data_IF_245060844451
#
_entry.id   IF_245060844451
#
_cell.length_a   1.000
_cell.length_b   1.000
_cell.length_c   1.000
_cell.angle_alpha   90.00
_cell.angle_beta   90.00
_cell.angle_gamma   90.00
#
_symmetry.space_group_name_H-M   'P 1'
#
loop_
_entity.id
_entity.type
_entity.pdbx_description
1 polymer ?
#
# COMPACT_ATOMS: atom_id res chain seq x y z
N UNK A 1 12.85 -2.17 33.34
CA UNK A 1 12.69 -2.65 34.70
C UNK A 1 11.89 -3.71 33.80
N UNK A 2 11.67 -4.53 34.56
CA UNK A 2 10.94 -5.96 34.22
C UNK A 2 9.40 -5.22 33.91
N UNK A 3 8.83 -5.53 33.06
CA UNK A 3 7.91 -4.97 32.41
C UNK A 3 6.72 -6.26 33.68
N UNK A 4 5.49 -5.71 33.93
CA UNK A 4 4.37 -6.01 35.11
C UNK A 4 4.13 -7.38 34.37
N UNK A 5 3.69 -8.67 34.63
CA UNK A 5 3.53 -9.99 34.18
C UNK A 5 1.72 -9.67 33.33
N UNK A 6 1.22 -9.15 34.38
CA UNK A 6 -0.12 -8.74 34.22
C UNK A 6 0.16 -7.46 32.84
N UNK A 7 0.92 -6.58 32.75
CA UNK A 7 0.81 -5.50 32.19
C UNK A 7 0.62 -6.29 30.48
N UNK A 8 1.73 -7.40 30.28
CA UNK A 8 2.12 -8.35 29.17
C UNK A 8 0.93 -8.72 28.69
N UNK A 9 0.04 -9.56 29.90
CA UNK A 9 -1.14 -10.30 29.17
C UNK A 9 -1.75 -8.92 28.37
N UNK A 10 -1.80 -8.07 29.60
CA UNK A 10 -3.44 -7.06 29.28
C UNK A 10 -2.96 -6.74 27.86
N UNK A 11 -1.94 -5.92 27.38
CA UNK A 11 -1.25 -5.99 25.73
C UNK A 11 -1.74 -7.50 25.03
N UNK A 12 -1.57 -8.63 25.09
CA UNK A 12 -2.05 -9.75 24.65
C UNK A 12 -3.48 -9.84 24.30
N UNK A 13 -4.02 -9.53 25.40
CA UNK A 13 -5.48 -9.35 25.18
C UNK A 13 -6.36 -8.23 24.41
N UNK A 14 -5.66 -6.98 24.30
CA UNK A 14 -5.90 -6.40 23.68
C UNK A 14 -5.27 -6.04 22.02
N UNK A 15 -4.32 -6.48 21.92
CA UNK A 15 -3.81 -7.10 20.56
C UNK A 15 -4.77 -8.02 20.16
N UNK A 16 -4.94 -8.91 20.62
CA UNK A 16 -6.34 -10.41 20.48
C UNK A 16 -7.90 -9.51 19.65
N UNK A 17 -8.10 -8.88 20.75
CA UNK A 17 -9.54 -8.05 20.34
C UNK A 17 -9.46 -6.55 19.16
N UNK A 18 -8.17 -6.98 18.94
CA UNK A 18 -8.39 -5.52 17.92
C UNK A 18 -8.12 -6.03 16.66
N UNK A 19 -7.26 -7.23 16.62
CA UNK A 19 -7.25 -8.23 15.65
C UNK A 19 -8.76 -8.95 14.87
N UNK A 20 -9.68 -9.59 15.87
CA UNK A 20 -10.98 -9.97 15.83
C UNK A 20 -11.84 -8.58 15.21
N UNK A 21 -12.19 -7.32 16.41
CA UNK A 21 -12.62 -6.74 15.80
C UNK A 21 -12.66 -5.85 14.36
N UNK A 22 -11.34 -5.74 13.80
CA UNK A 22 -11.04 -5.09 12.11
C UNK A 22 -10.84 -6.33 11.32
N UNK A 23 -11.53 -7.63 11.71
CA UNK A 23 -11.48 -9.10 10.50
C UNK A 23 -12.94 -8.87 9.56
N UNK A 24 -13.57 -8.00 10.32
CA UNK A 24 -14.69 -8.04 9.05
C UNK A 24 -14.98 -7.07 8.38
N UNK A 25 -13.84 -6.05 8.58
CA UNK A 25 -13.69 -4.16 8.16
C UNK A 25 -12.70 -4.95 6.57
N UNK A 26 -13.44 -5.70 5.45
CA UNK A 26 -12.71 -5.63 4.30
C UNK A 26 -13.36 -4.79 3.52
N UNK A 27 -12.27 -3.70 3.42
CA UNK A 27 -12.83 -2.07 2.88
C UNK A 27 -12.69 -2.49 1.02
N UNK A 28 -11.39 -3.01 0.19
CA UNK A 28 -11.75 -3.18 -0.56
C UNK A 28 -13.05 -4.33 -1.22
N UNK A 29 -13.60 -5.16 -0.32
CA UNK A 29 -14.39 -6.05 -0.65
C UNK A 29 -16.03 -5.18 -1.04
N UNK A 30 -16.00 -4.32 0.48
CA UNK A 30 -16.93 -3.42 0.29
C UNK A 30 -17.69 -2.43 0.15
N UNK A 31 -16.64 -2.35 -1.42
CA UNK A 31 -16.50 -1.38 -2.21
C UNK A 31 -16.48 -1.49 -4.03
N UNK A 32 -16.58 -2.88 -4.32
CA UNK A 32 -16.56 -3.39 -5.57
C UNK A 32 -17.49 -2.89 -6.23
N UNK A 33 -17.34 -3.28 -7.50
CA UNK A 33 -18.46 -2.82 -8.71
C UNK A 33 -18.37 -4.35 -8.64
N UNK A 34 -19.89 -4.99 -9.57
CA UNK A 34 -19.89 -6.55 -10.15
C UNK A 34 -19.22 -6.00 -11.57
N UNK A 35 -19.18 -6.95 -12.04
CA UNK A 35 -18.62 -7.14 -13.50
C UNK A 35 -19.98 -6.92 -14.10
N UNK A 36 -21.19 -7.24 -13.95
CA UNK A 36 -22.62 -6.40 -14.69
C UNK A 36 -22.23 -5.33 -14.97
N UNK A 37 -21.21 -4.08 -14.42
CA UNK A 37 -21.30 -2.83 -14.14
C UNK A 37 -20.42 -2.47 -15.77
N UNK A 38 -19.54 -3.74 -15.52
CA UNK A 38 -18.45 -3.72 -16.53
C UNK A 38 -18.95 -4.20 -17.95
N UNK A 39 -19.93 -4.98 -17.86
CA UNK A 39 -20.59 -5.64 -19.09
C UNK A 39 -21.66 -4.77 -19.85
N UNK A 40 -22.16 -3.57 -18.94
CA UNK A 40 -22.86 -2.94 -19.58
C UNK A 40 -22.22 -1.77 -19.70
N UNK A 41 -21.40 -1.19 -19.27
CA UNK A 41 -20.67 0.06 -19.68
C UNK A 41 -20.10 -0.52 -21.32
N UNK A 42 -19.59 -1.67 -21.31
CA UNK A 42 -18.69 -1.92 -22.66
C UNK A 42 -19.99 -2.53 -23.60
N UNK A 43 -21.32 -2.65 -23.22
CA UNK A 43 -22.60 -2.64 -24.19
C UNK A 43 -22.86 -1.61 -24.90
N UNK A 44 -22.33 -0.46 -24.27
CA UNK A 44 -23.16 0.66 -24.30
C UNK A 44 -21.89 1.26 -25.35
N UNK A 45 -20.75 0.56 -25.25
CA UNK A 45 -19.84 1.48 -26.32
C UNK A 45 -18.60 1.93 -25.43
N UNK A 46 -18.95 2.40 -24.43
CA UNK A 46 -18.12 3.05 -22.89
C UNK A 46 -18.59 4.70 -23.28
N UNK A 47 -19.88 4.85 -23.88
CA UNK A 47 -20.41 6.10 -23.91
C UNK A 47 -21.28 6.83 -22.71
N UNK A 48 -21.90 5.74 -21.73
CA UNK A 48 -22.47 6.14 -20.69
C UNK A 48 -21.80 5.87 -19.49
N UNK A 49 -21.93 6.87 -18.35
CA UNK A 49 -21.77 6.38 -16.94
C UNK A 49 -22.31 5.29 -16.55
N UNK A 50 -21.16 4.27 -15.97
CA UNK A 50 -21.64 3.52 -15.26
C UNK A 50 -23.17 3.06 -14.66
N UNK A 51 -23.97 2.52 -14.28
CA UNK A 51 -25.03 2.56 -13.35
C UNK A 51 -24.59 1.97 -11.85
N UNK A 52 -23.98 3.24 -11.25
CA UNK A 52 -23.62 3.21 -9.85
C UNK A 52 -23.81 4.12 -8.90
N UNK A 53 -25.12 4.19 -8.27
CA UNK A 53 -25.82 4.96 -7.85
C UNK A 53 -25.31 5.27 -5.93
N UNK A 54 -26.22 5.57 -5.08
CA UNK A 54 -26.32 5.32 -3.75
C UNK A 54 -27.61 4.24 -3.80
N UNK A 55 -28.52 3.79 -4.57
CA UNK A 55 -29.25 2.92 -4.33
C UNK A 55 -28.72 0.95 -3.93
N UNK A 56 -27.65 1.45 -5.09
CA UNK A 56 -27.03 0.12 -5.34
C UNK A 56 -26.37 -0.21 -4.38
N UNK A 57 -25.47 0.62 -3.70
CA UNK A 57 -24.95 0.58 -2.22
C UNK A 57 -25.88 -0.28 -0.79
N UNK A 58 -27.26 0.80 -1.40
CA UNK A 58 -27.66 0.20 -0.07
C UNK A 58 -28.11 -1.12 -0.52
N UNK A 59 -28.32 -1.81 -1.47
CA UNK A 59 -28.90 -3.33 -1.97
C UNK A 59 -27.72 -3.91 -1.13
N UNK A 60 -26.28 -3.26 -0.81
CA UNK A 60 -25.28 -4.25 -0.26
C UNK A 60 -24.66 -4.24 1.04
N UNK A 61 -25.46 -4.53 1.77
CA UNK A 61 -25.61 -4.24 3.43
C UNK A 61 -23.81 -4.48 3.64
N UNK A 62 -23.68 -4.04 4.60
CA UNK A 62 -22.03 -3.98 5.24
C UNK A 62 -22.32 -5.40 5.99
N UNK A 63 -21.52 -6.84 6.38
CA UNK A 63 -21.70 -7.40 6.79
C UNK A 63 -21.20 -7.58 8.59
N UNK A 64 -21.68 -6.24 9.09
CA UNK A 64 -21.50 -5.65 10.36
C UNK A 64 -22.20 -4.46 10.57
N UNK A 65 -23.06 -4.38 11.32
CA UNK A 65 -23.86 -2.94 11.99
C UNK A 65 -22.48 -1.64 11.94
N UNK A 66 -22.89 -0.48 11.12
CA UNK A 66 -21.38 0.68 11.99
C UNK A 66 -21.59 0.82 13.02
N UNK A 67 -22.58 1.23 13.96
CA UNK A 67 -22.74 1.70 15.30
C UNK A 67 -21.97 0.76 16.07
N UNK A 68 -22.42 -0.60 16.15
CA UNK A 68 -22.14 -1.39 16.77
C UNK A 68 -20.14 -1.88 16.51
N UNK A 69 -19.95 -1.68 15.70
CA UNK A 69 -18.31 -1.68 15.14
C UNK A 69 -17.78 -0.69 15.38
N UNK A 70 -18.48 0.73 15.32
CA UNK A 70 -17.42 1.62 16.42
C UNK A 70 -17.79 1.77 17.76
N UNK A 71 -18.94 1.25 18.41
CA UNK A 71 -19.07 1.09 19.58
C UNK A 71 -17.59 0.17 20.50
N UNK A 72 -17.25 -0.46 19.54
CA UNK A 72 -16.16 -1.84 20.07
C UNK A 72 -14.86 -1.53 19.61
N UNK A 73 -14.42 -0.82 18.49
CA UNK A 73 -12.87 0.05 18.60
C UNK A 73 -13.27 1.20 19.63
N UNK A 74 -14.14 1.69 20.22
CA UNK A 74 -14.57 2.73 21.33
C UNK A 74 -14.13 1.97 22.76
N UNK A 75 -14.81 0.80 22.61
CA UNK A 75 -14.23 -0.23 24.12
C UNK A 75 -13.03 -0.77 24.39
N UNK A 76 -11.86 -0.63 22.99
CA UNK A 76 -11.15 -1.38 23.26
C UNK A 76 -10.36 -0.24 23.58
N UNK A 77 -10.42 0.86 23.16
CA UNK A 77 -9.71 1.60 23.48
C UNK A 77 -9.70 2.38 24.54
N UNK A 78 -10.64 2.13 25.63
CA UNK A 78 -11.20 2.79 26.59
C UNK A 78 -10.63 1.81 27.76
N UNK A 79 -10.61 0.57 27.13
CA UNK A 79 -10.09 -1.07 27.94
C UNK A 79 -8.30 -0.76 28.06
N UNK A 80 -7.57 0.09 27.02
CA UNK A 80 -6.37 0.20 26.84
C UNK A 80 -5.88 1.29 27.88
N UNK A 81 -6.88 2.72 27.73
CA UNK A 81 -6.33 3.79 28.64
C UNK A 81 -6.28 3.39 29.53
N UNK A 82 -7.45 2.74 30.32
CA UNK A 82 -7.79 2.44 31.94
C UNK A 82 -6.46 1.00 32.10
N UNK A 83 -6.20 0.19 31.32
CA UNK A 83 -5.48 -0.50 32.03
C UNK A 83 -4.13 -0.69 31.48
N UNK A 84 -3.48 0.63 30.52
CA UNK A 84 -2.06 0.68 30.36
C UNK A 84 -1.97 2.26 30.41
N UNK A 85 -2.47 2.71 31.10
CA UNK A 85 -2.50 4.59 30.71
C UNK A 85 -2.35 5.35 29.20
N UNK A 86 -2.61 6.48 29.40
CA UNK A 86 -3.82 6.93 28.13
C UNK A 86 -1.91 7.64 27.30
N UNK A 87 -0.88 7.71 28.07
CA UNK A 87 0.59 7.72 27.59
C UNK A 87 1.57 6.89 26.83
N UNK A 88 0.61 5.49 27.60
CA UNK A 88 1.76 4.55 26.92
C UNK A 88 2.21 4.26 25.78
N UNK A 89 3.01 4.42 25.19
CA UNK A 89 3.56 3.53 23.17
C UNK A 89 2.14 2.43 23.15
N UNK A 90 2.06 1.78 23.48
CA UNK A 90 1.34 0.55 23.36
C UNK A 90 -0.30 1.25 23.02
N UNK A 91 -0.79 1.65 24.09
CA UNK A 91 -2.12 2.61 24.05
C UNK A 91 -2.19 3.62 22.98
N UNK A 92 -1.07 4.42 22.78
CA UNK A 92 -1.05 5.00 21.49
C UNK A 92 -0.85 4.51 20.23
N UNK A 93 -0.23 3.40 19.96
CA UNK A 93 -0.71 2.70 18.86
C UNK A 93 -1.90 1.77 18.78
N UNK A 94 -2.62 1.64 19.62
CA UNK A 94 -4.11 1.11 19.49
C UNK A 94 -4.81 1.96 19.00
N UNK A 95 -4.81 3.29 20.08
CA UNK A 95 -5.79 4.47 19.93
C UNK A 95 -5.82 4.86 18.31
N UNK A 96 -4.54 4.84 17.47
CA UNK A 96 -4.76 4.75 16.24
C UNK A 96 -5.78 4.33 15.46
N UNK A 97 -5.06 3.08 15.65
CA UNK A 97 -5.88 1.80 15.06
C UNK A 97 -7.60 1.86 14.95
N UNK A 98 -7.81 1.83 16.52
CA UNK A 98 -9.18 1.91 16.43
C UNK A 98 -9.85 3.38 16.45
N UNK A 99 -9.39 4.42 16.18
CA UNK A 99 -9.84 5.71 15.93
C UNK A 99 -9.94 5.98 13.88
N UNK A 100 -8.81 4.55 13.59
CA UNK A 100 -9.03 4.77 11.98
C UNK A 100 -9.92 3.84 11.30
N UNK A 101 -10.00 2.46 11.96
CA UNK A 101 -10.65 1.92 11.71
C UNK A 101 -12.22 1.97 12.24
N UNK A 102 -12.79 2.39 13.06
CA UNK A 102 -13.64 3.45 13.37
C UNK A 102 -14.01 4.36 12.23
N UNK A 103 -13.34 4.74 11.78
CA UNK A 103 -13.07 5.98 11.07
C UNK A 103 -13.88 5.21 9.27
N UNK A 104 -12.98 4.45 8.61
CA UNK A 104 -13.16 3.37 7.98
C UNK A 104 -14.52 3.09 7.77
N UNK A 105 -14.99 2.47 8.92
CA UNK A 105 -16.08 1.83 9.33
C UNK A 105 -17.47 3.05 8.80
N UNK A 106 -17.21 4.27 9.07
CA UNK A 106 -17.96 5.73 8.84
C UNK A 106 -18.09 5.53 7.40
N UNK A 107 -16.96 5.62 6.51
CA UNK A 107 -16.66 5.66 5.21
C UNK A 107 -17.27 4.17 4.47
N UNK A 108 -17.31 3.35 4.79
CA UNK A 108 -17.67 2.57 4.49
C UNK A 108 -19.72 2.21 4.61
N UNK A 109 -20.21 3.23 5.97
CA UNK A 109 -21.46 3.23 6.01
C UNK A 109 -21.67 4.18 5.09
N UNK A 110 -21.38 5.43 4.30
CA UNK A 110 -21.90 6.42 3.75
C UNK A 110 -21.50 6.06 2.09
N UNK A 111 -21.09 4.73 1.32
CA UNK A 111 -20.99 4.74 0.11
C UNK A 111 -21.78 5.31 -0.78
N UNK A 112 -21.18 5.96 -1.77
CA UNK A 112 -22.49 6.55 -2.71
C UNK A 112 -22.63 7.65 -2.53
N UNK A 113 -22.01 8.67 -1.47
CA UNK A 113 -22.58 9.96 -0.74
C UNK A 113 -21.26 10.39 -1.13
N UNK A 114 -21.44 11.97 -1.22
CA UNK A 114 -19.70 12.58 -1.23
C UNK A 114 -19.00 12.34 -0.26
N UNK A 115 -19.59 12.11 1.36
CA UNK A 115 -18.79 12.41 2.66
C UNK A 115 -18.13 10.61 2.53
N UNK A 116 -18.48 9.63 1.68
CA UNK A 116 -17.49 8.91 1.37
C UNK A 116 -15.49 9.44 1.04
N UNK A 117 -15.72 9.91 -0.19
CA UNK A 117 -14.90 10.86 -0.95
C UNK A 117 -14.06 11.41 0.51
N UNK A 118 -14.60 12.19 1.23
CA UNK A 118 -13.61 13.29 2.42
C UNK A 118 -13.45 12.38 3.14
N UNK A 119 -14.36 10.86 3.93
CA UNK A 119 -13.10 10.14 4.45
C UNK A 119 -12.19 9.53 4.33
N UNK A 120 -12.44 9.11 2.69
CA UNK A 120 -11.35 8.33 1.95
C UNK A 120 -9.94 9.19 2.33
N UNK A 121 -10.35 10.98 2.36
CA UNK A 121 -8.78 11.62 1.98
C UNK A 121 -8.55 11.60 3.33
N UNK A 122 -9.25 11.48 4.39
CA UNK A 122 -8.95 11.71 6.07
C UNK A 122 -7.93 10.13 6.15
N UNK A 123 -8.13 9.20 5.30
CA UNK A 123 -7.59 8.11 5.93
C UNK A 123 -6.32 7.95 4.87
N UNK A 124 -6.49 7.88 3.45
CA UNK A 124 -5.45 7.58 2.45
C UNK A 124 -4.41 9.18 2.52
N UNK A 125 -5.11 10.00 2.41
CA UNK A 125 -4.54 11.52 1.60
C UNK A 125 -5.42 12.41 1.06
N UNK A 126 -4.86 13.06 0.16
CA UNK A 126 -5.69 14.14 -0.59
C UNK A 126 -4.42 14.48 -1.53
N UNK A 127 -5.06 15.16 -3.02
CA UNK A 127 -3.81 14.90 -4.07
C UNK A 127 -2.90 16.18 -3.95
N UNK A 128 -3.76 17.50 -3.11
CA UNK A 128 -4.12 18.84 -2.46
C UNK A 128 -2.54 18.71 -1.56
N UNK A 129 -2.34 17.62 -1.28
CA UNK A 129 -1.45 17.29 0.15
C UNK A 129 0.35 18.03 -0.50
N UNK A 130 0.63 18.79 0.08
CA UNK A 130 2.07 18.92 0.38
C UNK A 130 3.05 18.74 1.25
N UNK A 131 4.03 18.02 0.28
CA UNK A 131 5.38 17.30 1.88
C UNK A 131 5.38 17.71 3.35
N UNK A 132 6.04 19.22 2.75
CA UNK A 132 6.57 20.04 3.86
C UNK A 132 5.90 21.27 3.44
N UNK A 133 5.92 22.54 4.41
CA UNK A 133 5.77 23.58 4.20
C UNK A 133 6.18 24.50 3.12
N UNK A 134 5.02 24.90 2.01
CA UNK A 134 5.62 25.38 1.08
C UNK A 134 6.51 24.26 -0.22
N UNK A 135 6.66 22.57 0.05
CA UNK A 135 6.89 21.98 -0.65
C UNK A 135 5.83 21.62 -2.16
N UNK A 136 6.46 21.08 -2.78
CA UNK A 136 5.90 20.44 -3.60
C UNK A 136 4.50 19.30 -3.59
N UNK A 137 3.63 19.54 -4.46
CA UNK A 137 2.47 18.82 -4.22
C UNK A 137 2.86 17.39 -4.90
N UNK A 138 2.50 15.62 -4.12
CA UNK A 138 2.66 14.51 -4.61
C UNK A 138 2.23 14.62 -6.55
N UNK A 139 1.37 15.35 -7.08
CA UNK A 139 0.95 15.80 -8.46
C UNK A 139 1.67 16.28 -9.50
N UNK A 140 2.28 17.42 -8.86
CA UNK A 140 4.00 17.82 -9.59
C UNK A 140 4.79 16.84 -9.68
N UNK A 141 4.83 16.15 -8.87
CA UNK A 141 5.70 15.43 -9.02
C UNK A 141 5.22 14.24 -10.17
N UNK A 142 4.31 13.64 -10.24
CA UNK A 142 3.28 12.95 -10.78
C UNK A 142 3.92 13.44 -12.82
N UNK A 143 3.82 14.64 -12.92
CA UNK A 143 3.47 15.46 -14.17
C UNK A 143 5.01 15.34 -14.79
N UNK A 144 6.38 15.73 -13.45
CA UNK A 144 7.64 15.72 -14.00
C UNK A 144 8.15 14.04 -14.42
N UNK A 145 7.75 12.78 -13.86
CA UNK A 145 8.32 11.74 -14.04
C UNK A 145 7.52 11.02 -15.62
N UNK A 146 6.19 11.57 -15.66
CA UNK A 146 5.59 10.76 -16.67
C UNK A 146 5.88 10.73 -17.73
N UNK A 147 5.83 11.83 -18.91
CA UNK A 147 6.41 11.91 -19.58
C UNK A 147 8.05 11.64 -20.52
N UNK A 148 8.87 11.38 -19.23
CA UNK A 148 10.00 10.62 -18.85
C UNK A 148 9.98 8.62 -19.06
N UNK A 149 8.94 8.69 -18.12
CA UNK A 149 8.32 7.18 -17.81
C UNK A 149 8.03 6.50 -19.32
N UNK A 150 6.73 7.38 -19.69
CA UNK A 150 5.98 7.16 -21.47
C UNK A 150 7.26 6.96 -22.42
N UNK A 151 8.22 7.44 -22.56
CA UNK A 151 9.11 7.47 -23.65
C UNK A 151 10.14 6.13 -23.13
N UNK A 152 10.72 5.98 -22.02
CA UNK A 152 11.79 4.71 -21.41
C UNK A 152 10.81 3.36 -21.26
N UNK A 153 9.17 3.59 -21.38
CA UNK A 153 8.75 2.01 -21.32
C UNK A 153 8.63 2.01 -22.70
N UNK A 154 8.32 2.22 -23.81
CA UNK A 154 8.59 1.91 -25.11
C UNK A 154 9.66 1.47 -25.72
N UNK A 155 10.93 1.93 -25.23
CA UNK A 155 12.35 1.55 -25.80
C UNK A 155 12.95 0.56 -24.76
N UNK A 156 12.50 0.53 -23.35
CA UNK A 156 13.04 -0.26 -22.51
C UNK A 156 12.52 -1.88 -22.39
N UNK A 157 11.78 -2.60 -23.43
CA UNK A 157 11.08 -3.93 -23.04
C UNK A 157 12.34 -4.73 -22.90
N UNK A 158 12.97 -5.95 -22.29
CA UNK A 158 13.47 -6.38 -22.21
C UNK A 158 13.11 -8.41 -22.36
N UNK A 159 13.95 -9.00 -22.03
CA UNK A 159 13.31 -10.78 -22.54
C UNK A 159 12.50 -10.77 -21.13
N UNK A 160 12.98 -10.48 -20.01
CA UNK A 160 12.57 -10.31 -18.42
C UNK A 160 11.35 -10.19 -18.55
N UNK A 161 10.40 -9.27 -19.58
CA UNK A 161 9.07 -8.56 -19.47
C UNK A 161 8.45 -9.60 -20.40
N UNK A 162 9.20 -10.75 -20.97
CA UNK A 162 8.19 -11.62 -22.01
C UNK A 162 7.57 -12.72 -21.15
N UNK A 163 6.07 -12.82 -21.45
CA UNK A 163 5.40 -13.70 -20.28
C UNK A 163 5.45 -15.28 -21.12
N UNK A 164 5.98 -15.90 -20.28
CA UNK A 164 5.96 -17.54 -20.53
C UNK A 164 5.66 -18.31 -19.60
N UNK A 165 5.69 -17.73 -18.19
CA UNK A 165 4.90 -18.73 -17.12
C UNK A 165 3.51 -18.69 -16.89
N UNK A 166 3.16 -20.24 -16.97
CA UNK A 166 1.73 -20.23 -17.24
C UNK A 166 1.46 -20.43 -15.36
N UNK A 167 0.20 -20.27 -15.07
CA UNK A 167 -0.03 -19.68 -13.53
C UNK A 167 0.59 -21.38 -12.41
N UNK A 168 0.50 -22.08 -13.09
CA UNK A 168 0.92 -23.57 -12.17
C UNK A 168 2.51 -23.38 -12.13
N UNK A 169 3.15 -23.61 -13.46
CA UNK A 169 4.89 -22.75 -13.09
C UNK A 169 5.14 -21.76 -12.36
N UNK A 170 4.58 -20.32 -12.34
CA UNK A 170 4.63 -19.42 -11.49
C UNK A 170 4.10 -19.55 -9.87
N UNK A 171 3.31 -20.49 -9.88
CA UNK A 171 3.01 -20.74 -8.95
C UNK A 171 4.20 -21.66 -7.99
N UNK A 172 4.36 -22.50 -8.22
CA UNK A 172 5.68 -23.31 -8.16
C UNK A 172 7.32 -23.09 -8.03
N UNK A 173 7.68 -21.78 -8.88
CA UNK A 173 8.77 -20.72 -8.73
C UNK A 173 8.61 -19.93 -7.67
N UNK A 174 7.71 -18.98 -7.39
CA UNK A 174 7.05 -18.29 -6.58
C UNK A 174 6.88 -18.91 -4.78
N UNK A 175 6.56 -20.52 -4.94
CA UNK A 175 6.81 -21.10 -3.53
C UNK A 175 7.79 -21.39 -3.46
N UNK A 176 8.55 -21.51 -4.12
CA UNK A 176 9.71 -22.42 -3.77
C UNK A 176 10.81 -21.28 -2.88
N UNK A 177 10.44 -20.13 -3.86
CA UNK A 177 11.07 -18.66 -3.43
C UNK A 177 10.61 -18.03 -1.76
N UNK A 178 9.32 -18.18 -2.09
CA UNK A 178 8.62 -17.49 -0.43
C UNK A 178 9.17 -18.48 0.02
N UNK A 179 9.57 -19.88 0.20
CA UNK A 179 9.59 -21.23 1.67
C UNK A 179 10.54 -20.99 1.66
N UNK A 180 11.90 -20.76 0.95
CA UNK A 180 12.91 -20.70 1.16
C UNK A 180 13.02 -19.25 2.31
N UNK A 181 12.52 -18.23 1.62
CA UNK A 181 12.59 -16.45 2.70
C UNK A 181 12.16 -17.00 4.33
N UNK A 182 10.56 -17.22 4.06
CA UNK A 182 9.97 -17.72 5.14
C UNK A 182 10.07 -18.81 5.88
N UNK A 183 11.15 -18.93 6.43
CA UNK A 183 11.96 -20.34 7.10
C UNK A 183 11.79 -20.55 8.59
N UNK A 184 11.62 -19.27 9.12
CA UNK A 184 11.10 -19.07 10.28
C UNK A 184 9.54 -19.18 11.70
N UNK A 185 9.10 -18.70 10.40
CA UNK A 185 7.48 -18.64 10.74
C UNK A 185 6.90 -20.27 10.89
N UNK A 186 6.17 -20.18 11.92
CA UNK A 186 5.49 -21.79 12.34
C UNK A 186 4.51 -22.40 11.27
N UNK A 187 3.65 -20.92 10.70
CA UNK A 187 2.79 -21.69 9.62
C UNK A 187 3.78 -21.50 8.07
N UNK A 188 3.18 -22.26 7.03
CA UNK A 188 3.42 -21.74 5.78
C UNK A 188 3.08 -20.79 4.94
N UNK A 189 3.43 -20.01 4.15
CA UNK A 189 3.25 -19.39 3.13
C UNK A 189 2.83 -20.02 2.27
N UNK A 190 1.50 -19.76 1.66
CA UNK A 190 1.71 -20.29 0.42
C UNK A 190 0.93 -19.58 -0.80
N UNK A 191 1.16 -20.17 -1.98
CA UNK A 191 0.88 -19.83 -3.82
C UNK A 191 0.06 -20.53 -3.64
N UNK A 192 -1.21 -20.24 -4.14
CA UNK A 192 -2.17 -20.91 -4.91
C UNK A 192 -2.60 -20.22 -6.23
N UNK A 193 -3.26 -20.85 -6.67
CA UNK A 193 -3.89 -20.31 -8.70
C UNK A 193 -5.21 -20.35 -8.01
N UNK A 194 -6.39 -18.71 -8.46
CA UNK A 194 -7.36 -19.28 -8.30
C UNK A 194 -8.25 -18.98 -9.72
N UNK A 195 -9.65 -19.43 -10.11
CA UNK A 195 -10.35 -18.80 -11.00
C UNK A 195 -10.91 -17.45 -11.10
N UNK A 196 -11.53 -17.19 -9.60
CA UNK A 196 -12.21 -16.24 -9.61
C UNK A 196 -11.39 -14.72 -9.33
N UNK A 197 -10.31 -14.29 -9.90
CA UNK A 197 -9.89 -13.31 -10.21
C UNK A 197 -9.77 -12.29 -11.56
N UNK A 198 -9.80 -11.18 -11.03
CA UNK A 198 -10.03 -10.38 -12.08
C UNK A 198 -8.59 -9.51 -12.31
N UNK A 199 -7.41 -9.49 -11.41
CA UNK A 199 -6.07 -8.77 -10.92
C UNK A 199 -5.52 -10.14 -11.68
N UNK A 200 -4.16 -10.36 -11.93
CA UNK A 200 -3.35 -10.96 -12.54
C UNK A 200 -2.68 -11.72 -10.90
N UNK A 201 -2.76 -11.33 -10.17
CA UNK A 201 -2.08 -11.84 -8.37
C UNK A 201 -2.79 -10.86 -7.28
N UNK A 202 -2.90 -11.27 -6.31
CA UNK A 202 -3.32 -10.75 -4.89
C UNK A 202 -2.63 -11.10 -3.56
N UNK A 203 -2.22 -10.31 -2.97
CA UNK A 203 -2.01 -11.05 -1.48
C UNK A 203 -2.76 -11.08 -0.85
N UNK A 204 -2.68 -11.93 0.30
CA UNK A 204 -3.11 -12.44 1.81
C UNK A 204 -2.25 -11.98 2.70
N UNK A 205 -3.01 -12.56 4.24
CA UNK A 205 -2.23 -12.59 4.81
C UNK A 205 -0.53 -13.88 5.11
N UNK A 206 -0.73 -14.42 4.84
CA UNK A 206 0.06 -16.11 4.64
C UNK A 206 -0.30 -16.27 3.01
N UNK A 207 -0.80 -15.83 2.15
CA UNK A 207 -1.39 -16.20 0.83
C UNK A 207 -0.64 -15.75 -0.16
N UNK A 208 -0.19 -15.96 -1.56
CA UNK A 208 -0.25 -14.74 -2.93
C UNK A 208 -1.32 -15.90 -3.75
N UNK A 209 -2.12 -15.22 -3.97
CA UNK A 209 -3.21 -15.93 -5.20
C UNK A 209 -2.45 -15.38 -6.69
N UNK A 210 -2.16 -16.13 -7.23
CA UNK A 210 -2.30 -16.19 -9.00
C UNK A 210 -3.64 -16.48 -9.83
N UNK A 211 -3.78 -15.26 -10.68
CA UNK A 211 -4.90 -15.83 -12.07
C UNK A 211 -4.89 -16.75 -12.69
N UNK A 212 -5.52 -17.86 -12.95
CA UNK A 212 -5.65 -18.57 -13.42
C UNK A 212 -5.62 -18.35 -15.21
N UNK A 213 -6.05 -16.76 -15.41
CA UNK A 213 -6.06 -16.79 -16.65
C UNK A 213 -4.72 -15.73 -17.04
N UNK A 214 -4.11 -15.41 -16.17
CA UNK A 214 -2.56 -14.86 -16.54
C UNK A 214 -1.55 -15.41 -17.16
N UNK A 215 -0.84 -15.19 -17.84
CA UNK A 215 0.62 -15.55 -17.76
C UNK A 215 1.95 -14.41 -17.22
N UNK A 216 2.98 -14.98 -16.79
CA UNK A 216 3.19 -14.42 -15.97
C UNK A 216 5.00 -14.13 -16.34
N UNK A 217 5.81 -13.52 -16.59
CA UNK A 217 7.17 -13.05 -17.00
C UNK A 217 8.07 -12.98 -15.90
N UNK A 218 9.12 -13.46 -15.95
CA UNK A 218 10.57 -13.23 -14.57
C UNK A 218 10.30 -12.37 -14.04
N UNK A 219 9.94 -10.82 -14.32
CA UNK A 219 10.07 -9.70 -13.99
C UNK A 219 8.81 -9.66 -12.83
N UNK A 220 7.21 -10.09 -13.59
CA UNK A 220 6.25 -10.54 -12.84
C UNK A 220 6.67 -11.32 -11.42
N UNK A 221 7.39 -12.55 -11.73
CA UNK A 221 7.66 -13.35 -10.37
C UNK A 221 8.54 -12.83 -9.51
N UNK A 222 9.39 -11.65 -10.18
CA UNK A 222 10.11 -11.05 -8.87
C UNK A 222 9.48 -9.90 -8.41
N UNK A 223 8.30 -9.48 -8.93
CA UNK A 223 7.76 -8.29 -8.78
C UNK A 223 7.14 -8.96 -7.45
N UNK A 224 6.38 -10.31 -7.94
CA UNK A 224 5.52 -10.68 -6.68
C UNK A 224 6.21 -11.36 -5.67
N UNK A 225 6.97 -11.45 -5.94
CA UNK A 225 8.49 -11.94 -4.90
C UNK A 225 9.16 -10.93 -3.79
N UNK A 226 9.43 -9.73 -4.31
CA UNK A 226 9.47 -8.51 -3.37
C UNK A 226 8.18 -8.03 -3.04
N UNK A 227 7.68 -7.30 -3.90
CA UNK A 227 6.52 -6.72 -3.31
C UNK A 227 5.25 -7.01 -2.28
N UNK A 228 4.73 -8.22 -3.21
CA UNK A 228 3.57 -8.85 -2.43
C UNK A 228 3.89 -10.17 -1.07
N UNK A 229 5.63 -10.73 -1.51
CA UNK A 229 6.04 -11.63 -0.68
C UNK A 229 6.91 -10.76 0.59
N UNK A 230 7.76 -10.11 0.17
CA UNK A 230 8.80 -9.83 1.15
C UNK A 230 8.19 -8.77 2.45
N UNK A 231 7.83 -7.89 1.24
CA UNK A 231 6.87 -6.65 2.31
C UNK A 231 5.76 -6.76 2.55
N UNK A 232 4.37 -6.89 1.84
CA UNK A 232 3.08 -7.18 2.14
C UNK A 232 2.84 -8.80 3.51
N UNK A 233 3.66 -9.52 2.73
CA UNK A 233 3.24 -10.94 3.72
C UNK A 233 4.44 -10.64 4.30
N UNK A 234 5.56 -10.44 4.45
CA UNK A 234 6.52 -10.65 5.74
C UNK A 234 6.50 -9.55 6.64
N UNK A 235 5.85 -8.23 6.20
CA UNK A 235 5.22 -7.41 7.61
C UNK A 235 4.35 -8.30 8.16
N UNK A 236 3.50 -8.21 7.19
CA UNK A 236 2.13 -9.59 8.49
C UNK A 236 2.99 -10.66 9.19
N UNK A 237 3.36 -11.12 8.77
CA UNK A 237 4.45 -12.25 9.07
C UNK A 237 5.19 -11.54 10.85
N UNK A 238 5.56 -10.86 10.68
CA UNK A 238 6.85 -10.27 11.74
C UNK A 238 5.74 -9.39 12.76
N UNK A 239 5.07 -8.45 12.43
CA UNK A 239 3.72 -8.33 12.95
C UNK A 239 3.15 -9.32 13.77
N UNK A 240 2.84 -10.47 13.33
CA UNK A 240 2.31 -12.21 13.99
C UNK A 240 2.80 -12.20 14.73
N UNK A 241 4.20 -12.38 14.28
CA UNK A 241 4.92 -12.99 15.63
C UNK A 241 5.71 -11.72 16.85
N UNK A 242 5.27 -11.04 17.04
CA UNK A 242 5.33 -10.32 18.13
C UNK A 242 4.19 -10.85 19.55
N UNK A 243 5.73 -11.17 20.42
CA UNK A 243 4.91 -11.83 21.36
C UNK A 243 3.62 -11.05 22.25
N UNK A 244 3.50 -9.99 22.35
CA UNK A 244 2.81 -8.76 22.91
C UNK A 244 1.39 -8.44 21.92
N UNK A 245 2.26 -7.42 20.84
CA UNK A 245 2.02 -6.69 20.07
C UNK A 245 1.95 -6.75 18.54
N UNK A 246 1.03 -8.50 18.66
CA UNK A 246 0.44 -9.02 17.67
C UNK A 246 -0.42 -8.68 16.42
N UNK A 247 -1.15 -7.34 17.22
CA UNK A 247 -1.82 -6.49 16.66
C UNK A 247 -1.26 -5.83 15.08
N UNK A 248 0.08 -5.30 14.93
CA UNK A 248 0.81 -5.17 14.48
C UNK A 248 0.92 -5.87 12.94
N UNK A 249 0.35 -7.25 12.53
CA UNK A 249 0.04 -7.81 11.83
C UNK A 249 -1.63 -7.37 10.95
N UNK A 250 -1.66 -6.57 11.36
CA UNK A 250 -3.18 -5.37 10.81
C UNK A 250 -2.88 -4.45 10.72
N UNK A 251 -3.32 -3.46 9.74
CA UNK A 251 -2.63 -2.76 9.54
C UNK A 251 -4.36 -1.67 9.32
N UNK A 252 -4.18 -0.25 10.06
CA UNK A 252 -5.28 0.51 9.73
C UNK A 252 -4.89 1.17 8.33
N UNK A 253 -6.11 1.74 8.07
CA UNK A 253 -5.55 2.38 6.59
C UNK A 253 -4.85 3.18 6.04
N UNK A 254 -4.24 4.28 7.16
CA UNK A 254 -2.99 4.85 7.01
C UNK A 254 -1.89 4.01 7.16
N UNK A 255 -1.58 3.14 7.30
CA UNK A 255 -0.79 2.09 7.11
C UNK A 255 -0.34 1.87 5.77
N UNK A 256 -1.08 1.82 5.05
CA UNK A 256 -0.86 1.51 3.79
C UNK A 256 0.17 2.06 3.08
N UNK A 257 0.00 3.47 3.39
CA UNK A 257 1.09 4.59 3.04
C UNK A 257 2.68 4.17 3.29
N UNK A 258 2.94 3.42 4.66
CA UNK A 258 4.00 2.62 4.65
C UNK A 258 4.23 1.25 4.37
N UNK A 259 3.17 0.85 3.80
CA UNK A 259 3.46 -0.91 3.38
C UNK A 259 3.29 -0.29 1.60
N UNK A 260 2.79 0.58 0.88
CA UNK A 260 3.26 0.81 -0.73
C UNK A 260 4.41 1.25 -0.55
N UNK A 261 5.12 2.23 -0.10
CA UNK A 261 5.90 2.59 -0.07
C UNK A 261 7.34 2.06 0.06
N UNK A 262 7.41 1.28 1.51
CA UNK A 262 8.44 0.18 1.64
C UNK A 262 8.04 -0.51 0.25
N UNK A 263 7.01 -1.17 -0.23
CA UNK A 263 6.77 -2.11 -1.57
C UNK A 263 7.65 -1.56 -2.54
N UNK A 264 7.60 -0.29 -2.81
CA UNK A 264 8.27 0.23 -4.36
C UNK A 264 9.39 0.66 -3.81
N UNK A 265 9.77 1.41 -3.11
CA UNK A 265 11.35 1.45 -2.70
C UNK A 265 11.68 0.06 -2.70
N UNK A 266 11.56 -0.88 -2.15
CA UNK A 266 12.13 -2.38 -2.08
C UNK A 266 12.47 -2.24 -3.92
N UNK A 267 10.84 -2.36 -4.80
CA UNK A 267 11.18 -3.14 -5.88
C UNK A 267 12.56 -2.47 -6.85
N UNK A 268 12.75 -0.70 -6.87
CA UNK A 268 13.45 0.04 -6.85
C UNK A 268 15.09 -0.63 -7.15
N UNK A 269 15.45 -0.69 -5.52
CA UNK A 269 16.75 -0.73 -5.04
C UNK A 269 17.15 -2.30 -5.29
N UNK A 270 16.16 -3.76 -5.61
CA UNK A 270 15.92 -4.77 -6.38
C UNK A 270 16.56 -5.01 -7.85
N UNK A 271 15.96 -3.93 -8.77
CA UNK A 271 15.98 -3.50 -10.06
C UNK A 271 14.59 -4.74 -10.19
N UNK A 272 13.79 -4.51 -9.36
CA UNK A 272 12.35 -5.76 -9.62
C UNK A 272 11.28 -4.67 -10.58
N UNK A 273 11.34 -3.27 -10.49
CA UNK A 273 10.67 -2.40 -11.18
C UNK A 273 11.06 -2.09 -12.33
N UNK A 274 10.15 -1.10 -13.65
CA UNK A 274 10.35 -1.42 -14.86
C UNK A 274 9.34 0.29 -15.06
N UNK A 275 10.29 0.93 -16.09
CA UNK A 275 9.47 2.51 -16.12
C UNK A 275 7.81 2.53 -16.36
N UNK A 276 7.33 1.21 -17.03
CA UNK A 276 6.17 1.01 -17.25
C UNK A 276 5.17 0.88 -15.79
N UNK A 277 5.91 0.09 -14.35
CA UNK A 277 5.35 0.39 -13.92
C UNK A 277 5.33 1.41 -12.86
N UNK A 278 6.36 1.99 -12.91
CA UNK A 278 6.19 3.67 -12.01
C UNK A 278 5.34 4.31 -13.14
N UNK A 279 5.40 4.10 -14.62
CA UNK A 279 4.31 5.24 -14.91
C UNK A 279 3.02 5.13 -15.03
N UNK A 280 2.83 3.62 -14.05
CA UNK A 280 1.17 3.24 -13.68
C UNK A 280 0.54 4.02 -12.25
N UNK A 281 1.90 3.96 -11.80
CA UNK A 281 1.90 4.65 -10.07
C UNK A 281 1.48 5.97 -9.91
N UNK A 282 2.69 6.51 -10.94
CA UNK A 282 2.16 8.19 -11.27
C UNK A 282 0.99 8.71 -12.13
N UNK A 283 0.79 7.78 -12.89
CA UNK A 283 -0.54 8.12 -13.59
C UNK A 283 -1.96 7.97 -12.94
N UNK A 284 -2.14 7.64 -11.56
CA UNK A 284 -2.81 7.18 -10.78
C UNK A 284 -3.31 8.24 -10.06
N UNK A 285 -1.88 8.89 -9.80
CA UNK A 285 -2.14 10.05 -8.82
C UNK A 285 -2.52 11.33 -9.73
N UNK A 286 -2.18 11.62 -10.91
CA UNK A 286 -2.67 12.37 -12.01
C UNK A 286 -4.07 12.03 -12.11
N UNK A 287 -4.98 11.04 -12.33
CA UNK A 287 -6.14 10.84 -12.57
C UNK A 287 -7.07 11.15 -11.59
N UNK A 288 -6.66 11.07 -9.85
CA UNK A 288 -6.74 11.43 -8.99
C UNK A 288 -6.80 12.59 -8.84
N UNK A 289 -6.07 13.66 -9.25
CA UNK A 289 -5.84 15.01 -9.22
C UNK A 289 -7.31 15.37 -9.97
N UNK A 290 -7.24 14.78 -11.52
CA UNK A 290 -8.23 15.25 -12.52
C UNK A 290 -10.04 14.68 -11.89
N UNK A 291 -10.19 13.85 -11.10
CA UNK A 291 -11.56 13.80 -10.19
C UNK A 291 -11.44 14.62 -9.35
N UNK A 292 -10.78 15.22 -8.59
CA UNK A 292 -10.56 16.13 -7.34
C UNK A 292 -11.24 17.39 -8.21
N UNK A 293 -10.69 17.92 -9.49
CA UNK A 293 -10.70 19.27 -10.18
C UNK A 293 -12.24 18.67 -11.05
N UNK A 294 -13.31 17.66 -11.01
CA UNK A 294 -14.50 17.67 -11.41
C UNK A 294 -14.48 16.52 -12.23
N UNK A 295 -13.96 15.98 -13.10
CA UNK A 295 -13.62 14.54 -13.96
C UNK A 295 -14.26 13.55 -13.16
N UNK A 296 -15.17 13.25 -14.05
CA UNK A 296 -16.69 11.99 -13.65
C UNK A 296 -15.22 10.58 -14.27
N UNK A 297 -16.40 9.57 -14.19
CA UNK A 297 -15.68 8.16 -14.73
C UNK A 297 -15.37 8.08 -16.01
N UNK A 298 -16.62 8.75 -16.56
CA UNK A 298 -15.76 9.03 -18.60
C UNK A 298 -14.68 9.60 -19.12
N UNK A 299 -14.44 10.70 -18.40
CA UNK A 299 -13.43 11.49 -18.75
C UNK A 299 -11.96 10.79 -18.03
N UNK A 300 -12.40 9.85 -16.55
CA UNK A 300 -10.85 9.10 -16.59
C UNK A 300 -10.62 8.15 -17.60
N UNK A 301 -11.84 7.42 -17.75
CA UNK A 301 -12.02 6.16 -18.56
C UNK A 301 -10.78 7.02 -20.03
N UNK A 302 -11.26 7.60 -20.77
CA UNK A 302 -10.98 8.45 -22.08
C UNK A 302 -9.34 8.61 -21.35
N UNK A 303 -9.03 9.36 -20.38
CA UNK A 303 -8.04 9.87 -20.19
C UNK A 303 -7.00 8.81 -20.07
N UNK A 304 -7.26 7.65 -19.57
CA UNK A 304 -6.64 6.13 -20.21
C UNK A 304 -6.25 5.60 -21.15
N UNK A 305 -7.57 5.41 -22.43
CA UNK A 305 -7.56 5.30 -23.29
C UNK A 305 -6.67 5.73 -24.44
N UNK A 306 -6.91 7.21 -24.31
CA UNK A 306 -6.04 8.43 -24.91
C UNK A 306 -4.17 8.11 -24.25
N UNK A 307 -3.76 8.01 -23.39
CA UNK A 307 -2.41 7.20 -22.78
C UNK A 307 -2.04 5.66 -23.26
N UNK A 308 -3.03 5.26 -24.32
CA UNK A 308 -2.93 4.32 -24.91
C UNK A 308 -2.74 2.80 -24.18
N UNK A 309 -3.69 2.77 -22.85
CA UNK A 309 -4.02 1.76 -22.51
C UNK A 309 -4.83 1.36 -22.75
N UNK A 310 -5.59 -0.10 -22.71
CA UNK A 310 -6.54 -1.04 -23.09
C UNK A 310 -7.61 -0.69 -22.40
N UNK A 311 -8.89 -0.70 -23.47
CA UNK A 311 -9.98 -0.32 -22.39
C UNK A 311 -10.34 -0.92 -21.49
N UNK A 312 -10.12 -2.32 -21.32
CA UNK A 312 -10.53 -2.99 -19.86
C UNK A 312 -9.49 -2.60 -18.95
N UNK A 313 -7.98 -2.12 -18.90
CA UNK A 313 -7.05 -1.99 -17.99
C UNK A 313 -7.45 -0.43 -17.74
N UNK A 314 -7.81 0.35 -19.10
CA UNK A 314 -8.30 1.75 -18.45
C UNK A 314 -9.81 1.48 -17.77
N UNK A 315 -10.69 1.00 -18.02
CA UNK A 315 -11.63 0.98 -17.58
C UNK A 315 -11.82 0.25 -15.48
N UNK A 316 -10.65 -0.67 -15.29
CA UNK A 316 -10.32 -1.16 -14.37
C UNK A 316 -9.57 0.03 -13.39
N UNK A 317 -8.32 0.60 -14.42
CA UNK A 317 -8.13 1.48 -13.77
C UNK A 317 -8.76 2.93 -12.81
N UNK A 318 -10.03 3.34 -13.89
CA UNK A 318 -11.51 4.47 -13.87
C UNK A 318 -11.76 3.55 -12.26
N UNK A 319 -12.04 2.24 -12.61
CA UNK A 319 -12.84 1.54 -10.74
C UNK A 319 -12.01 2.13 -9.72
N UNK A 320 -11.05 1.80 -9.94
CA UNK A 320 -9.94 1.84 -8.63
C UNK A 320 -10.42 3.21 -8.37
N UNK A 321 -10.80 4.49 -8.65
CA UNK A 321 -10.49 5.68 -8.57
C UNK A 321 -12.27 5.95 -7.69
N UNK A 322 -12.87 5.18 -8.83
CA UNK A 322 -14.46 5.73 -8.08
C UNK A 322 -14.93 4.79 -6.87
N UNK A 323 -14.72 3.32 -7.23
CA UNK A 323 -15.41 2.37 -6.30
C UNK A 323 -15.34 2.43 -4.62
N UNK A 324 -16.48 2.69 -4.39
CA UNK A 324 -16.91 2.97 -2.92
C UNK A 324 -17.85 4.25 -3.16
N UNK A 325 -17.73 5.41 -4.23
CA UNK A 325 -17.94 6.54 -5.09
C UNK A 325 -19.67 6.12 -6.11
N UNK A 326 -19.83 7.42 -6.91
CA UNK A 326 -20.65 6.85 -7.85
C UNK A 326 -19.90 7.35 -8.73
N UNK A 327 -20.42 7.33 -10.15
CA UNK A 327 -19.11 7.96 -11.40
C UNK A 327 -19.12 9.34 -11.23
N UNK A 328 -19.92 10.25 -10.67
CA UNK A 328 -19.68 11.69 -11.01
C UNK A 328 -19.03 12.11 -9.40
N UNK A 329 -19.07 11.24 -8.60
CA UNK A 329 -18.85 11.37 -6.92
C UNK A 329 -17.56 12.08 -7.22
N UNK A 330 -16.86 11.87 -5.71
CA UNK A 330 -15.02 11.93 -5.54
C UNK A 330 -14.63 10.78 -5.47
N UNK A 331 -13.25 11.02 -4.99
CA UNK A 331 -12.64 9.66 -5.57
C UNK A 331 -12.39 9.31 -3.99
N UNK A 332 -12.05 7.90 -4.18
CA UNK A 332 -11.28 6.08 -2.94
C UNK A 332 -9.96 7.04 -3.72
N UNK A 333 -9.14 7.55 -2.49
CA UNK A 333 -7.57 7.84 -2.80
C UNK A 333 -6.47 7.18 -1.77
N UNK A 334 -6.98 5.82 -1.77
CA UNK A 334 -6.24 4.77 -1.17
C UNK A 334 -5.08 4.60 -2.29
N UNK A 335 -5.17 5.01 -3.97
CA UNK A 335 -3.82 4.86 -4.53
C UNK A 335 -2.56 5.82 -4.84
N UNK A 336 -2.94 7.02 -4.27
CA UNK A 336 -2.12 8.02 -3.38
C UNK A 336 -0.63 7.40 -2.51
N UNK A 337 -1.38 6.37 -1.93
CA UNK A 337 -0.63 5.48 -0.46
C UNK A 337 1.13 5.32 -1.78
N UNK A 338 1.11 4.93 -3.14
CA UNK A 338 2.01 4.44 -3.46
C UNK A 338 3.25 5.40 -3.82
N UNK A 339 3.32 6.74 -4.44
CA UNK A 339 4.05 7.72 -4.52
C UNK A 339 4.37 8.29 -3.41
N UNK A 340 2.95 8.95 -2.12
CA UNK A 340 3.40 8.95 -1.01
C UNK A 340 4.44 8.38 -0.07
N UNK A 341 3.89 7.06 -0.13
CA UNK A 341 4.91 6.07 0.70
C UNK A 341 6.50 6.20 0.27
N UNK A 342 6.46 6.24 -1.36
CA UNK A 342 8.22 5.71 -1.59
C UNK A 342 8.38 7.01 -1.04
N UNK A 343 8.04 8.64 -1.46
CA UNK A 343 8.54 9.29 -0.95
C UNK A 343 9.08 9.66 0.76
N UNK A 344 7.81 9.02 1.15
CA UNK A 344 8.42 9.58 2.69
C UNK A 344 9.17 8.45 3.17
N UNK A 345 9.59 7.15 2.56
CA UNK A 345 10.72 6.07 3.02
C UNK A 345 11.52 6.60 2.59
N UNK A 346 12.13 7.23 1.11
CA UNK A 346 13.17 7.34 0.50
C UNK A 346 13.81 8.59 1.59
N UNK A 347 13.10 9.91 1.65
CA UNK A 347 13.74 10.50 2.39
C UNK A 347 13.65 10.42 3.73
N UNK A 348 13.25 9.49 4.80
CA UNK A 348 13.88 8.77 6.02
C UNK A 348 14.88 8.46 5.93
N UNK A 349 15.18 6.89 5.19
CA UNK A 349 16.02 6.24 4.73
C UNK A 349 17.76 7.27 4.18
N UNK A 350 17.37 8.10 4.06
CA UNK A 350 18.45 9.20 3.66
C UNK A 350 18.31 10.20 5.16
N UNK A 351 17.71 10.21 5.55
CA UNK A 351 17.58 10.89 7.27
C UNK A 351 18.37 10.50 7.90
N UNK A 352 17.65 9.16 8.51
CA UNK A 352 18.44 8.19 9.39
C UNK A 352 19.45 8.21 9.15
N UNK A 353 20.49 7.61 7.40
CA UNK A 353 21.59 7.23 7.44
C UNK A 353 22.48 9.05 7.42
N UNK A 354 22.02 9.95 7.18
CA UNK A 354 22.95 11.62 8.04
C UNK A 354 23.27 11.68 9.31
N UNK A 355 21.83 11.10 9.99
CA UNK A 355 21.84 11.53 11.54
C UNK A 355 22.61 10.13 12.02
N UNK A 356 23.35 8.98 11.14
CA UNK A 356 23.87 7.62 11.96
C UNK A 356 22.75 6.97 12.57
N UNK A 357 21.84 7.18 12.33
CA UNK A 357 20.46 6.25 12.78
C UNK A 357 20.37 5.24 12.28
N UNK A 358 21.14 4.34 11.62
CA UNK A 358 20.33 3.27 10.70
C UNK A 358 19.96 1.98 11.37
N UNK A 359 20.06 1.76 12.48
CA UNK A 359 19.80 0.96 13.69
C UNK A 359 18.23 0.75 13.36
N UNK A 360 17.46 1.80 13.14
CA UNK A 360 15.99 2.16 13.17
C UNK A 360 15.25 1.87 11.73
N UNK A 361 15.90 1.67 10.52
CA UNK A 361 15.39 0.92 9.55
C UNK A 361 14.93 -0.44 9.50
N UNK A 362 15.19 -0.99 10.16
CA UNK A 362 15.20 -2.74 10.57
C UNK A 362 13.55 -2.23 11.27
N UNK A 363 12.64 -1.75 12.08
CA UNK A 363 11.77 -1.38 12.61
C UNK A 363 10.53 -1.13 11.77
N UNK A 364 11.12 -0.81 10.21
CA UNK A 364 9.96 -0.54 9.45
C UNK A 364 9.38 -1.76 9.13
N UNK A 365 10.15 -2.67 9.10
CA UNK A 365 9.82 -3.84 8.85
C UNK A 365 8.77 -4.75 10.12
N UNK A 366 8.51 -4.71 11.94
CA UNK A 366 8.56 -5.08 12.59
C UNK A 366 6.65 -4.95 12.52
N UNK A 367 6.32 -4.65 11.51
CA UNK A 367 4.62 -4.78 10.73
C UNK A 367 3.79 -3.84 10.71
N UNK A 368 2.60 -3.79 10.46
CA UNK A 368 1.72 -2.59 9.87
C UNK A 368 1.70 -1.43 10.94
N UNK A 369 1.83 -0.19 10.34
CA UNK A 369 1.85 0.73 11.57
C UNK A 369 2.22 2.13 9.98
N UNK A 370 2.01 3.59 10.78
CA UNK A 370 2.45 4.56 10.02
C UNK A 370 4.05 4.86 10.36
N UNK A 371 4.78 5.50 9.78
CA UNK A 371 6.19 6.12 10.11
C UNK A 371 6.03 6.78 11.48
N UNK A 372 5.49 7.98 11.78
CA UNK A 372 4.68 8.31 12.53
C UNK A 372 4.97 7.92 13.79
N UNK A 373 4.72 6.86 14.11
CA UNK A 373 4.65 5.85 15.17
C UNK A 373 6.16 5.17 15.01
N UNK A 374 7.18 5.21 14.12
CA UNK A 374 8.21 4.28 14.65
C UNK A 374 9.11 4.68 16.08
N UNK A 375 8.74 6.18 16.26
CA UNK A 375 9.38 6.61 17.79
C UNK A 375 8.83 5.20 19.08
N UNK A 376 7.65 4.83 18.87
CA UNK A 376 7.05 4.25 19.43
C UNK A 376 7.28 2.57 19.60
N UNK A 377 7.65 2.38 17.91
CA UNK A 377 8.50 1.25 18.25
C UNK A 377 9.67 0.63 18.48
N UNK A 378 10.62 1.96 18.59
CA UNK A 378 11.55 1.91 19.30
C UNK A 378 11.80 1.92 20.61
N UNK A 379 10.55 2.87 21.36
CA UNK A 379 10.90 2.65 22.46
C UNK A 379 9.77 1.39 23.51
N UNK A 380 9.23 0.46 22.58
CA UNK A 380 8.93 -1.04 22.70
C UNK A 380 9.75 -2.03 22.58
N UNK A 381 10.71 -1.91 21.49
CA UNK A 381 11.87 -2.49 21.54
C UNK A 381 12.38 -2.30 22.67
N UNK A 382 13.27 -1.46 23.22
CA UNK A 382 14.33 -1.02 24.03
C UNK A 382 13.40 -1.35 25.44
N UNK A 383 12.04 -1.49 25.77
CA UNK A 383 12.01 -2.02 27.12
C UNK A 383 11.14 -3.66 26.75
N UNK A 384 11.67 -4.33 25.89
CA UNK A 384 11.40 -5.71 25.41
C UNK A 384 10.18 -6.22 24.97
N UNK A 385 9.07 -5.13 24.63
CA UNK A 385 7.50 -5.38 24.04
C UNK A 385 7.53 -5.91 23.03
N UNK A 386 8.86 -5.70 22.23
CA UNK A 386 8.64 -5.66 20.53
C UNK A 386 10.04 -6.09 20.62
N UNK A 387 9.78 -7.54 19.43
CA UNK A 387 11.14 -8.50 19.28
C UNK A 387 11.54 -7.70 17.73
N UNK A 388 12.91 -7.63 17.02
CA UNK A 388 13.31 -7.46 15.62
C UNK A 388 12.98 -8.05 14.82
N UNK A 389 11.89 -7.59 13.45
CA UNK A 389 11.65 -8.50 12.88
C UNK A 389 12.55 -9.53 11.78
N UNK A 390 11.50 -10.85 11.71
CA UNK A 390 12.88 -11.99 11.91
C UNK A 390 12.87 -11.72 10.25
N UNK A 391 11.69 -11.15 9.39
CA UNK A 391 12.14 -11.41 8.07
C UNK A 391 12.32 -10.11 7.48
N UNK A 392 13.42 -9.48 6.99
CA UNK A 392 14.04 -8.29 5.94
C UNK A 392 14.26 -8.79 4.73
N UNK A 393 13.76 -7.74 3.72
CA UNK A 393 14.43 -8.13 2.63
C UNK A 393 15.68 -7.92 2.40
N UNK A 394 16.16 -8.69 1.31
CA UNK A 394 17.56 -8.11 1.47
C UNK A 394 18.35 -7.18 1.60
N UNK A 395 17.60 -6.41 0.40
CA UNK A 395 18.82 -5.11 0.93
C UNK A 395 18.82 -3.85 2.16
N UNK A 396 17.70 -4.63 2.84
CA UNK A 396 17.67 -4.02 4.15
C UNK A 396 18.27 -4.99 5.91
N UNK A 397 18.77 -6.06 5.68
CA UNK A 397 19.30 -7.01 5.77
C UNK A 397 20.84 -6.52 5.95
N UNK A 398 21.63 -5.81 4.85
CA UNK A 398 22.82 -5.43 4.75
C UNK A 398 22.43 -3.74 5.00
N UNK A 399 22.69 -3.48 5.56
CA UNK A 399 22.54 -1.95 6.14
C UNK A 399 23.98 -1.68 5.69
N UNK A 400 24.82 -2.00 5.40
CA UNK A 400 25.98 -1.53 4.86
C UNK A 400 26.14 -1.24 3.32
N UNK A 401 25.62 -2.18 2.92
CA UNK A 401 25.47 -2.18 1.24
C UNK A 401 24.28 -1.02 0.89
N UNK A 402 22.85 -0.78 2.42
CA UNK A 402 22.40 0.23 2.05
C UNK A 402 22.31 1.79 2.33
N UNK A 403 23.27 1.97 3.17
CA UNK A 403 23.99 3.49 3.57
C UNK A 403 24.92 3.89 2.42
N UNK A 404 25.91 2.68 1.95
CA UNK A 404 26.82 3.07 0.67
C UNK A 404 25.65 3.84 -0.18
N UNK A 405 24.60 2.76 -0.88
CA UNK A 405 23.70 3.11 -1.86
C UNK A 405 23.03 4.83 -1.20
N UNK A 406 22.39 5.05 -0.38
CA UNK A 406 21.98 6.07 -0.18
C UNK A 406 22.75 7.37 0.38
N UNK A 407 24.12 7.18 0.92
CA UNK A 407 25.16 7.87 0.85
C UNK A 407 25.50 8.59 -0.80
N UNK A 408 25.55 8.10 -1.42
CA UNK A 408 25.39 8.20 -3.23
C UNK A 408 24.10 9.10 -3.29
N UNK A 409 23.24 8.69 -2.94
CA UNK A 409 21.72 9.99 -2.93
C UNK A 409 22.56 10.96 -2.51
N UNK A 410 23.02 11.40 -1.39
CA UNK A 410 22.84 12.34 -0.40
C UNK A 410 23.97 13.44 -1.05
N UNK A 411 24.95 12.68 -1.69
CA UNK A 411 26.38 13.68 -2.84
C UNK A 411 25.45 14.26 -3.70
N UNK A 412 24.60 13.04 -4.95
CA UNK A 412 23.83 13.06 -6.49
C UNK A 412 22.91 14.77 -6.21
N UNK A 413 22.36 14.49 -4.57
CA UNK A 413 21.55 15.69 -4.59
C UNK A 413 22.13 17.18 -4.79
N UNK A 414 23.22 17.26 -4.99
CA UNK A 414 24.18 18.39 -4.75
C UNK A 414 24.36 19.39 -6.37
N UNK A 415 24.42 17.77 -7.32
CA UNK A 415 24.50 18.20 -8.91
C UNK A 415 22.96 19.25 -9.32
N UNK A 416 22.89 19.94 -9.84
CA UNK A 416 22.18 20.44 -11.00
C UNK A 416 22.01 19.37 -11.75
N UNK A 417 20.84 18.74 -12.33
CA UNK A 417 20.33 18.11 -13.69
C UNK A 417 20.57 18.79 -14.67
N UNK A 418 20.16 19.98 -14.68
CA UNK A 418 19.99 21.29 -15.52
C UNK A 418 21.58 21.62 -16.32
N UNK A 419 22.59 21.69 -15.14
CA UNK A 419 23.89 22.39 -15.56
C UNK A 419 24.63 20.87 -15.55
N UNK A 420 24.53 19.61 -15.66
CA UNK A 420 24.54 18.14 -15.84
C UNK A 420 24.61 17.83 -17.36
N UNK A 421 23.37 18.45 -17.52
CA UNK A 421 22.73 18.37 -18.74
C UNK A 421 23.57 19.32 -20.21
N UNK A 422 23.57 20.61 -19.55
CA UNK A 422 24.40 21.45 -20.55
C UNK A 422 25.37 20.57 -20.81
N UNK A 423 26.47 20.10 -19.60
CA UNK A 423 27.75 19.65 -19.83
C UNK A 423 27.63 18.44 -20.68
N UNK A 424 26.81 17.22 -20.60
CA UNK A 424 26.97 16.05 -21.29
C UNK A 424 26.22 15.69 -22.47
N UNK A 425 25.13 17.11 -22.71
CA UNK A 425 24.11 17.04 -23.64
C UNK A 425 25.58 16.59 -25.25
N UNK A 426 26.70 17.08 -25.40
CA UNK A 426 27.37 16.33 -26.78
C UNK A 426 27.30 14.96 -26.54
N UNK A 427 27.76 14.13 -25.23
CA UNK A 427 27.46 12.91 -25.46
C UNK A 427 26.85 12.25 -26.08
N UNK A 428 25.15 12.39 -26.50
CA UNK A 428 23.96 12.23 -26.37
C UNK A 428 23.76 12.79 -27.65
N UNK A 429 24.39 13.84 -28.36
CA UNK A 429 23.88 14.39 -30.17
C UNK A 429 23.49 15.31 -29.32
#
# INVERSE_FOLDING_TARGET
MPTDEKELKRIQELSQRLVDAQRTIRILDSIKWDDSIKQAFFKQKARELPNVTLEYYQNKPLPFDSSEKQEEFRLILRDAQNGLGQYSPVTRLIKRQCEEYSRAVQMLAVRGTPAFSELSMDLYGSPDDVFYANGPRLTELGGLLFDLLTVLDVQLQSEADVKHYTPKQAQEILQVRLSSFFDKHPGRVTVVVSDDMVADAAAGADTIKLSQKAMFSDRDLRYLEVHEGWVHVGTTLNGSMQPYCFFLSKGSPSSSVLQEGLAVITEVITFSSNPGRVRKIVNRVIALDKVRQGANFLDIYRYFVEGEMSEDDSYNNAVRLFRGSTPNGGPFTKDLAYAKGFLMIYNFLRFAISKHRVDSIPLLFSGKFVLDDLPLLADLRDHGLLIPPVYLPLPFRDLSALSAWMSFSLFLNKFSLTEVQKNFRFLLG
#
